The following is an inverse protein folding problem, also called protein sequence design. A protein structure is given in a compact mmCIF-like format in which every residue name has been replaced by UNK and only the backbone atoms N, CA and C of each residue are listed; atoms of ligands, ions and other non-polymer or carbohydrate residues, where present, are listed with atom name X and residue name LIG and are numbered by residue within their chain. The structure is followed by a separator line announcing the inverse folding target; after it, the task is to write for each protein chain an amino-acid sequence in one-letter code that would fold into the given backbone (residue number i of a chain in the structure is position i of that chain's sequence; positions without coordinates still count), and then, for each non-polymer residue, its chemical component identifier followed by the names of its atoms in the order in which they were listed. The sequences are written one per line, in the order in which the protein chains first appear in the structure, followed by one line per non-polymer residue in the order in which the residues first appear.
data_IF_934245295663
#
_entry.id   IF_934245295663
#
_cell.length_a   1.000
_cell.length_b   1.000
_cell.length_c   1.000
_cell.angle_alpha   90.00
_cell.angle_beta   90.00
_cell.angle_gamma   90.00
#
_symmetry.space_group_name_H-M   'P 1'
#
loop_
_entity.id
_entity.type
_entity.pdbx_description
1 polymer ?
#
# COMPACT_ATOMS: atom_id res chain seq x y z
N UNK A 1 1.88 -21.62 -5.91
CA UNK A 1 1.63 -20.02 -5.21
C UNK A 1 2.79 -19.13 -5.99
N UNK A 2 1.88 -18.28 -6.51
CA UNK A 2 2.74 -17.10 -7.40
C UNK A 2 3.33 -16.34 -6.28
N UNK A 3 4.51 -16.12 -6.13
CA UNK A 3 5.23 -15.11 -5.23
C UNK A 3 4.21 -13.67 -4.82
N UNK A 4 4.19 -13.54 -3.79
CA UNK A 4 3.82 -12.10 -3.16
C UNK A 4 4.12 -11.10 -3.72
N UNK A 5 3.15 -10.34 -3.98
CA UNK A 5 3.73 -9.13 -4.79
C UNK A 5 4.17 -8.59 -3.87
N UNK A 6 5.74 -8.12 -4.49
CA UNK A 6 7.05 -7.31 -4.18
C UNK A 6 6.63 -5.85 -4.08
N UNK A 7 6.97 -5.00 -3.51
CA UNK A 7 6.86 -3.64 -3.18
C UNK A 7 8.43 -2.94 -3.47
N UNK A 8 8.70 -2.58 -4.14
CA UNK A 8 10.56 -1.77 -4.03
C UNK A 8 9.83 -0.78 -2.58
N UNK A 9 10.82 -0.37 -1.50
CA UNK A 9 10.61 0.57 -1.55
C UNK A 9 11.58 1.85 -1.85
N UNK A 10 11.10 3.01 -1.70
CA UNK A 10 11.95 4.05 -1.89
C UNK A 10 13.20 4.65 -0.58
N UNK A 11 13.75 6.05 -0.94
CA UNK A 11 14.62 6.24 0.36
C UNK A 11 13.75 6.46 1.34
N UNK A 12 12.52 7.03 1.10
CA UNK A 12 11.11 7.77 2.41
C UNK A 12 10.67 6.66 3.16
N UNK A 13 11.02 5.33 2.36
CA UNK A 13 10.41 3.87 3.15
C UNK A 13 9.21 3.79 2.66
N UNK A 14 8.30 4.69 1.35
CA UNK A 14 7.38 4.21 0.76
C UNK A 14 7.70 3.26 -0.10
N UNK A 15 6.43 2.17 -0.48
CA UNK A 15 6.62 1.44 -1.49
C UNK A 15 6.00 1.58 -2.59
N UNK A 16 7.03 1.65 -3.66
CA UNK A 16 6.54 2.23 -5.08
C UNK A 16 6.44 1.30 -6.08
N UNK A 17 5.53 1.36 -6.84
CA UNK A 17 5.46 0.35 -8.02
C UNK A 17 5.83 1.47 -9.35
N UNK A 18 6.25 0.65 -10.36
CA UNK A 18 6.29 1.45 -12.18
C UNK A 18 5.43 0.35 -12.79
N UNK A 19 4.57 0.94 -13.42
CA UNK A 19 3.73 0.42 -13.62
C UNK A 19 3.37 0.72 -15.41
N UNK A 20 4.52 1.44 -15.88
CA UNK A 20 5.22 1.68 -17.72
C UNK A 20 4.99 0.57 -18.31
N UNK A 21 5.60 -0.50 -17.68
CA UNK A 21 5.17 -1.57 -19.02
C UNK A 21 4.10 -2.26 -18.95
N UNK A 22 3.41 -2.39 -17.86
CA UNK A 22 1.84 -2.97 -18.04
C UNK A 22 1.24 -1.88 -18.32
N UNK A 23 1.12 -0.58 -18.75
CA UNK A 23 0.84 0.46 -19.75
C UNK A 23 1.07 0.03 -21.16
N UNK A 24 2.42 -0.36 -21.36
CA UNK A 24 2.55 -0.46 -22.86
C UNK A 24 3.76 0.71 -23.03
N UNK A 25 3.93 1.55 -22.51
CA UNK A 25 4.60 3.26 -22.18
C UNK A 25 5.71 2.51 -23.27
N UNK A 26 6.23 3.40 -24.11
CA UNK A 26 7.69 3.55 -24.80
C UNK A 26 8.66 3.95 -23.77
N UNK A 27 8.97 4.30 -23.29
CA UNK A 27 9.46 4.75 -22.23
C UNK A 27 9.80 4.13 -21.04
N UNK A 28 10.84 2.87 -20.75
CA UNK A 28 10.65 1.92 -19.82
C UNK A 28 11.00 2.79 -18.19
N UNK A 29 10.57 2.58 -17.29
CA UNK A 29 10.28 2.96 -15.91
C UNK A 29 9.96 4.80 -15.63
N UNK A 30 9.22 5.03 -17.01
CA UNK A 30 8.28 6.22 -16.57
C UNK A 30 8.22 6.78 -15.56
N UNK A 31 8.34 8.00 -14.93
CA UNK A 31 7.86 8.23 -14.00
C UNK A 31 6.41 8.95 -13.63
N UNK A 32 5.93 8.71 -14.94
CA UNK A 32 4.57 9.14 -15.03
C UNK A 32 3.54 8.07 -14.89
N UNK A 33 4.31 6.87 -14.68
CA UNK A 33 3.59 5.40 -14.19
C UNK A 33 3.67 5.18 -13.14
N UNK A 34 4.64 6.08 -11.98
CA UNK A 34 5.04 5.09 -10.85
C UNK A 34 3.70 5.57 -9.93
N UNK A 35 3.43 4.90 -8.90
CA UNK A 35 2.19 4.32 -8.30
C UNK A 35 2.48 4.18 -6.76
N UNK A 36 2.37 4.87 -5.72
CA UNK A 36 2.63 4.38 -4.42
C UNK A 36 1.97 3.27 -4.07
N UNK A 37 1.31 2.85 -2.97
CA UNK A 37 1.08 1.70 -2.25
C UNK A 37 0.02 2.44 -0.82
N UNK A 38 -1.11 2.70 -0.47
CA UNK A 38 -1.65 3.25 -0.01
C UNK A 38 -2.83 2.68 0.71
N UNK A 39 -3.31 1.56 0.49
CA UNK A 39 -3.66 1.03 1.62
C UNK A 39 -3.12 -0.75 1.50
N UNK A 40 -3.71 -1.29 2.07
CA UNK A 40 -3.54 -2.87 1.68
C UNK A 40 -4.53 -3.51 2.74
N UNK A 41 -5.63 -4.44 2.12
CA UNK A 41 -6.57 -5.25 2.70
C UNK A 41 -6.00 -6.83 2.93
N UNK A 42 -5.78 -7.46 4.05
CA UNK A 42 -4.95 -8.55 4.47
C UNK A 42 -6.60 -9.45 5.10
N UNK A 43 -6.53 -10.53 4.83
CA UNK A 43 -7.54 -11.67 5.26
C UNK A 43 -6.70 -12.20 6.56
N UNK A 44 -7.09 -12.33 7.82
CA UNK A 44 -6.43 -13.26 8.77
C UNK A 44 -7.33 -14.41 9.02
N UNK A 45 -7.99 -15.24 7.83
CA UNK A 45 -8.16 -16.42 7.98
C UNK A 45 -7.49 -17.50 7.03
N UNK A 46 -8.09 -18.41 7.80
CA UNK A 46 -7.61 -19.81 6.89
C UNK A 46 -8.29 -20.44 5.51
N UNK A 47 -9.48 -20.09 6.06
CA UNK A 47 -10.67 -20.25 4.52
C UNK A 47 -11.36 -19.28 4.32
N UNK A 48 -11.88 -19.79 2.72
CA UNK A 48 -12.67 -18.41 1.91
C UNK A 48 -13.76 -18.27 2.21
N UNK A 49 -14.30 -18.92 3.35
CA UNK A 49 -15.92 -19.01 4.52
C UNK A 49 -15.68 -18.31 5.35
N UNK A 50 -14.31 -18.59 5.71
CA UNK A 50 -13.86 -18.33 7.68
C UNK A 50 -12.73 -17.49 7.40
N UNK A 51 -12.72 -15.71 8.01
CA UNK A 51 -11.76 -15.16 8.25
C UNK A 51 -12.07 -13.82 8.90
N UNK A 52 -11.15 -13.17 8.91
CA UNK A 52 -11.51 -11.65 9.79
C UNK A 52 -10.69 -11.27 8.10
N UNK A 53 -11.19 -9.87 8.07
CA UNK A 53 -10.84 -8.58 7.29
C UNK A 53 -9.88 -7.76 7.96
N UNK A 54 -8.91 -7.42 7.79
CA UNK A 54 -7.66 -5.71 8.71
C UNK A 54 -7.37 -5.16 7.41
N UNK A 55 -7.66 -3.92 7.67
CA UNK A 55 -6.80 -2.71 6.32
C UNK A 55 -5.94 -1.94 7.45
N UNK A 56 -4.78 -1.58 6.24
CA UNK A 56 -4.11 -1.01 6.97
C UNK A 56 -3.51 0.16 5.71
N UNK A 57 -4.15 1.30 6.25
CA UNK A 57 -4.23 2.25 5.42
C UNK A 57 -2.74 3.97 5.56
N UNK A 58 -2.48 4.25 4.46
CA UNK A 58 -1.61 5.28 4.68
C UNK A 58 -2.47 6.76 4.86
N UNK A 59 -2.56 7.56 5.76
CA UNK A 59 -3.05 8.89 6.53
C UNK A 59 -1.82 9.70 6.33
N UNK A 60 -2.32 11.07 6.03
CA UNK A 60 -1.07 12.32 6.37
C UNK A 60 -2.15 12.94 7.55
N UNK A 61 -1.47 13.34 8.36
CA UNK A 61 -1.55 14.05 9.26
C UNK A 61 -1.51 15.26 8.93
N UNK A 62 -2.74 16.02 8.89
CA UNK A 62 -3.31 17.59 8.57
C UNK A 62 -2.36 18.62 9.16
N UNK A 63 -1.88 18.72 10.59
CA UNK A 63 -0.95 19.25 11.37
C UNK A 63 0.30 19.90 10.72
N UNK A 64 1.26 18.90 10.17
CA UNK A 64 2.45 18.79 10.15
C UNK A 64 2.77 17.78 8.91
N UNK A 65 1.68 17.31 7.68
CA UNK A 65 2.19 16.50 6.65
C UNK A 65 2.67 14.97 6.75
N UNK A 66 3.15 14.57 7.94
CA UNK A 66 3.60 13.52 8.21
C UNK A 66 2.95 12.19 7.92
N UNK A 67 3.40 11.11 6.72
CA UNK A 67 2.43 10.47 6.92
C UNK A 67 2.53 8.85 7.95
N UNK A 68 1.60 8.31 7.71
CA UNK A 68 1.93 7.24 8.86
C UNK A 68 0.52 6.37 8.72
N UNK A 69 1.18 5.38 9.43
CA UNK A 69 -0.69 3.71 8.86
C UNK A 69 -1.30 3.23 9.57
N UNK A 70 -2.28 3.83 9.31
CA UNK A 70 -3.33 3.44 10.38
C UNK A 70 -3.86 1.66 10.11
N UNK A 71 -3.89 1.11 11.14
CA UNK A 71 -4.21 -0.19 11.40
C UNK A 71 -5.88 -1.02 11.62
N UNK A 72 -6.37 -0.88 10.76
CA UNK A 72 -7.74 -1.19 10.80
C UNK A 72 -8.83 -2.21 11.34
N UNK A 73 -8.78 -2.64 12.94
CA UNK A 73 -8.91 -3.99 12.85
C UNK A 73 -10.28 -4.13 14.09
N UNK A 74 -11.54 -4.63 13.50
CA UNK A 74 -13.03 -3.93 13.82
C UNK A 74 -12.77 -4.89 15.02
N UNK A 75 -12.35 -6.32 15.40
CA UNK A 75 -11.93 -6.96 17.37
C UNK A 75 -11.50 -5.90 17.92
N UNK A 76 -10.51 -5.40 17.07
CA UNK A 76 -10.00 -4.59 18.21
C UNK A 76 -10.76 -3.14 18.87
N UNK A 77 -11.86 -2.84 18.53
CA UNK A 77 -12.51 -1.35 18.71
C UNK A 77 -11.60 -0.22 18.33
N UNK A 78 -10.23 -0.59 18.29
CA UNK A 78 -9.16 0.61 18.07
C UNK A 78 -8.58 0.46 16.91
N UNK A 79 -8.15 1.89 16.27
CA UNK A 79 -7.43 2.12 15.49
C UNK A 79 -5.90 2.30 15.98
N UNK A 80 -4.95 1.46 15.44
CA UNK A 80 -3.58 1.46 16.01
C UNK A 80 -2.38 2.32 14.70
N UNK A 81 -1.90 3.28 15.08
CA UNK A 81 -0.54 3.52 14.30
C UNK A 81 0.68 3.25 14.03
N UNK A 82 1.18 3.08 13.04
CA UNK A 82 2.19 2.28 12.64
C UNK A 82 3.19 3.44 11.46
N UNK A 83 4.72 3.97 12.12
CA UNK A 83 5.40 4.71 10.46
C UNK A 83 5.59 4.19 9.53
N UNK A 84 5.82 4.83 8.43
CA UNK A 84 6.23 4.27 7.12
C UNK A 84 7.07 3.26 6.87
N UNK A 85 7.84 3.00 7.98
CA UNK A 85 9.23 2.06 8.03
C UNK A 85 8.09 0.89 7.87
N UNK A 86 6.94 1.05 8.57
CA UNK A 86 5.96 -0.83 8.89
C UNK A 86 5.75 -0.83 7.49
N UNK A 87 5.47 -0.32 6.70
CA UNK A 87 4.79 -0.78 5.49
C UNK A 87 5.05 -1.91 4.86
N UNK A 88 6.24 -2.61 4.74
CA UNK A 88 6.70 -4.09 4.36
C UNK A 88 6.00 -5.13 5.07
N UNK A 89 5.84 -4.73 6.59
CA UNK A 89 5.06 -5.47 7.11
C UNK A 89 3.69 -5.11 7.48
N UNK A 90 2.95 -4.73 6.68
CA UNK A 90 1.51 -3.96 6.76
C UNK A 90 1.01 -4.66 5.06
N UNK A 91 1.45 -4.65 4.63
CA UNK A 91 1.41 -5.53 2.79
C UNK A 91 1.76 -6.44 2.93
N UNK A 92 2.34 -7.21 3.63
CA UNK A 92 2.71 -8.54 3.78
C UNK A 92 1.49 -9.70 3.73
N UNK A 93 1.23 -10.24 2.22
CA UNK A 93 0.53 -11.33 2.24
C UNK A 93 -1.00 -10.31 2.03
N UNK A 94 -1.26 -9.25 1.63
CA UNK A 94 -1.97 -8.02 1.36
C UNK A 94 -2.94 -8.83 0.08
N UNK A 95 -4.21 -9.20 0.05
CA UNK A 95 -5.09 -9.48 -0.91
C UNK A 95 -5.93 -8.46 -1.49
N UNK A 96 -5.65 -7.29 -1.43
CA UNK A 96 -6.31 -6.10 -2.06
C UNK A 96 -5.21 -4.97 -1.38
N UNK A 97 -4.82 -3.89 -2.60
CA UNK A 97 -4.12 -2.75 -2.36
C UNK A 97 -4.84 -1.50 -3.33
N UNK A 98 -4.55 -0.27 -2.76
CA UNK A 98 -4.84 0.68 -2.83
C UNK A 98 -3.32 1.44 -3.92
N UNK A 99 -3.32 2.04 -4.80
CA UNK A 99 -2.14 2.69 -5.11
C UNK A 99 -2.68 3.87 -5.74
N UNK A 100 -1.75 4.67 -5.56
CA UNK A 100 -2.03 6.29 -6.09
C UNK A 100 -0.86 6.62 -6.92
N UNK A 101 -0.86 7.23 -7.58
CA UNK A 101 0.00 7.45 -8.39
C UNK A 101 0.39 8.53 -7.72
N UNK A 102 1.86 9.05 -8.09
CA UNK A 102 2.97 9.61 -7.29
C UNK A 102 3.04 10.85 -8.26
N UNK A 103 3.27 10.67 -9.50
CA UNK A 103 3.38 11.92 -10.43
C UNK A 103 1.50 12.30 -10.82
N UNK A 104 1.54 13.61 -10.49
CA UNK A 104 0.18 14.20 -10.77
C UNK A 104 -0.11 14.21 -12.49
N UNK A 105 -0.80 14.56 -13.17
CA UNK A 105 -0.85 14.85 -14.12
C UNK A 105 -1.01 15.76 -14.21
N UNK A 106 -0.46 17.05 -14.98
CA UNK A 106 -1.01 18.41 -15.35
C UNK A 106 -2.28 18.21 -15.93
N UNK A 107 -2.58 18.91 -15.26
CA UNK A 107 -4.19 18.98 -15.60
C UNK A 107 -4.38 19.75 -16.70
#
# INVERSE_FOLDING_TARGET
MDAPVHFPKNQEGHLILNMSKAFGAEIPNDPKYEYRVTASVRQSGRTIHGGHYVADVLGTHLKNGLETWYHCNDFGGEVSSKGVDKAPELVKNGYVFLLKRVHKSEA
#
